data_IF_857116661784
#
_entry.id   IF_857116661784
#
_cell.length_a   1.000
_cell.length_b   1.000
_cell.length_c   1.000
_cell.angle_alpha   90.00
_cell.angle_beta   90.00
_cell.angle_gamma   90.00
#
_symmetry.space_group_name_H-M   'P 1'
#
loop_
_entity.id
_entity.type
_entity.pdbx_description
1 polymer ?
#
# COMPACT_ATOMS: atom_id res chain seq x y z
N UNK A 1 5.94 8.11 9.14
CA UNK A 1 5.96 7.94 10.66
C UNK A 1 7.25 8.33 11.04
N UNK A 2 6.10 9.12 12.41
CA UNK A 2 7.16 10.45 13.08
C UNK A 2 8.37 10.07 13.90
N UNK A 3 9.36 10.42 13.86
CA UNK A 3 10.96 10.58 14.59
C UNK A 3 10.61 10.49 15.70
N UNK A 4 9.46 10.73 16.31
CA UNK A 4 8.91 10.44 17.88
C UNK A 4 8.54 9.19 18.37
N UNK A 5 8.04 8.45 17.18
CA UNK A 5 7.68 7.31 17.34
C UNK A 5 8.43 5.86 17.55
N UNK A 6 9.63 6.37 16.46
CA UNK A 6 10.41 5.58 16.22
C UNK A 6 11.75 5.52 17.40
N UNK A 7 11.65 6.46 17.75
CA UNK A 7 12.44 6.66 19.41
C UNK A 7 11.88 5.69 20.62
N UNK A 8 10.62 6.34 20.98
CA UNK A 8 10.36 5.38 21.85
C UNK A 8 9.48 3.90 21.30
N UNK A 9 9.51 3.55 20.34
CA UNK A 9 9.04 1.99 20.00
C UNK A 9 10.93 1.10 20.57
N UNK A 10 11.88 2.12 19.81
CA UNK A 10 13.33 1.50 19.88
C UNK A 10 13.37 1.57 21.52
N UNK A 11 12.93 2.37 22.29
CA UNK A 11 12.56 2.22 23.75
C UNK A 11 12.53 0.89 24.27
N UNK A 12 11.08 0.85 23.74
CA UNK A 12 10.50 -0.35 24.63
C UNK A 12 10.98 -1.88 23.99
N UNK A 13 11.39 -1.52 22.57
CA UNK A 13 12.14 -2.99 22.60
C UNK A 13 13.46 -2.90 23.25
N UNK A 14 14.22 -2.13 23.93
CA UNK A 14 15.31 -1.80 24.72
C UNK A 14 14.99 -2.59 26.35
N UNK A 15 13.87 -1.99 26.41
CA UNK A 15 13.46 -1.82 28.04
C UNK A 15 13.07 -3.74 27.96
N UNK A 16 12.18 -4.00 27.05
CA UNK A 16 12.11 -5.51 26.63
C UNK A 16 12.67 -6.49 26.57
N UNK A 17 13.89 -6.49 26.06
CA UNK A 17 15.54 -6.55 26.28
C UNK A 17 15.97 -7.23 27.05
N UNK A 18 15.90 -5.68 27.95
CA UNK A 18 16.58 -5.58 29.31
C UNK A 18 15.53 -6.84 30.17
N UNK A 19 14.42 -6.69 30.48
CA UNK A 19 13.24 -7.36 31.04
C UNK A 19 13.40 -9.21 30.74
N UNK A 20 13.70 -9.76 29.76
CA UNK A 20 13.85 -10.84 29.05
C UNK A 20 15.40 -11.29 29.69
N UNK A 21 16.63 -10.29 29.59
CA UNK A 21 17.59 -10.77 30.11
C UNK A 21 17.63 -11.21 31.80
N UNK A 22 16.91 -10.16 32.19
CA UNK A 22 16.92 -10.58 33.31
C UNK A 22 15.80 -11.57 33.85
N UNK A 23 14.73 -11.90 33.43
CA UNK A 23 14.14 -13.24 33.45
C UNK A 23 14.83 -14.81 33.05
N UNK A 24 15.91 -14.46 32.15
CA UNK A 24 16.64 -15.54 31.97
C UNK A 24 17.66 -15.73 32.21
N UNK A 25 18.23 -14.45 33.17
CA UNK A 25 19.57 -14.27 34.47
C UNK A 25 18.40 -15.46 35.56
N UNK A 26 17.66 -15.06 35.56
CA UNK A 26 16.85 -15.28 37.22
C UNK A 26 16.81 -16.96 37.01
N UNK A 27 16.00 -17.15 35.97
CA UNK A 27 15.26 -19.25 35.63
C UNK A 27 16.84 -19.64 35.63
N UNK A 28 18.13 -19.25 35.00
CA UNK A 28 19.06 -20.25 34.57
C UNK A 28 19.84 -19.69 35.57
N UNK A 29 19.95 -18.67 36.36
CA UNK A 29 21.07 -18.86 37.94
C UNK A 29 20.68 -19.51 38.71
N UNK A 30 19.04 -19.93 39.04
CA UNK A 30 18.81 -20.94 39.75
C UNK A 30 19.02 -22.26 39.85
N UNK A 31 19.77 -22.72 38.37
CA UNK A 31 19.82 -23.87 38.25
C UNK A 31 21.65 -23.82 38.23
N UNK A 32 22.15 -23.01 37.72
CA UNK A 32 23.79 -23.31 37.42
C UNK A 32 24.24 -22.04 38.58
N UNK A 33 24.20 -21.43 39.26
CA UNK A 33 24.59 -20.27 40.27
C UNK A 33 25.14 -19.02 39.69
N UNK A 34 24.17 -18.19 40.31
CA UNK A 34 24.92 -16.53 39.81
C UNK A 34 25.87 -15.99 39.70
N UNK A 35 26.41 -15.88 38.35
CA UNK A 35 27.64 -15.13 38.02
C UNK A 35 27.62 -14.57 37.21
N UNK A 36 28.81 -13.42 37.24
CA UNK A 36 28.68 -12.07 36.84
C UNK A 36 28.93 -12.10 35.28
N UNK A 37 29.79 -13.89 34.73
CA UNK A 37 29.64 -13.86 33.24
C UNK A 37 28.25 -14.19 32.58
N UNK A 38 27.99 -14.98 33.84
CA UNK A 38 26.63 -15.12 33.22
C UNK A 38 25.48 -14.03 33.05
N UNK A 39 25.17 -13.48 33.60
CA UNK A 39 24.77 -12.06 33.98
C UNK A 39 24.65 -11.13 32.99
N UNK A 40 26.26 -10.94 32.20
CA UNK A 40 26.63 -10.69 30.88
C UNK A 40 26.18 -11.55 30.00
N UNK A 41 25.98 -12.63 29.64
CA UNK A 41 25.22 -13.18 28.85
C UNK A 41 23.80 -13.37 28.79
N UNK A 42 23.72 -13.54 29.79
CA UNK A 42 21.94 -13.23 29.57
C UNK A 42 21.45 -12.13 28.95
N UNK A 43 21.92 -11.03 29.55
CA UNK A 43 21.77 -9.34 29.26
C UNK A 43 22.03 -8.99 27.77
N UNK A 44 23.11 -9.75 27.25
CA UNK A 44 23.80 -9.78 25.61
C UNK A 44 22.93 -10.42 24.97
N UNK A 45 21.78 -11.80 25.20
CA UNK A 45 20.88 -11.92 24.63
C UNK A 45 19.57 -11.27 24.59
N UNK A 46 19.37 -10.91 25.54
CA UNK A 46 18.01 -9.68 25.31
C UNK A 46 18.61 -8.71 24.94
N UNK A 47 19.56 -8.04 24.32
CA UNK A 47 19.89 -7.11 23.65
C UNK A 47 19.43 -7.19 22.28
N UNK A 48 20.28 -8.41 21.77
CA UNK A 48 20.37 -9.07 20.15
C UNK A 48 18.75 -9.71 20.34
N UNK A 49 18.11 -9.57 20.83
CA UNK A 49 16.47 -10.06 20.77
C UNK A 49 15.87 -8.86 20.34
N UNK A 50 16.20 -7.89 21.26
CA UNK A 50 15.51 -6.50 20.82
C UNK A 50 15.76 -6.30 19.76
N UNK A 51 17.34 -5.61 19.58
CA UNK A 51 17.90 -5.56 17.78
C UNK A 51 16.70 -6.22 16.67
N UNK A 52 16.92 -7.20 17.08
CA UNK A 52 16.48 -8.25 15.83
C UNK A 52 15.07 -8.08 16.02
N UNK A 53 14.06 -8.00 17.24
CA UNK A 53 12.43 -8.05 17.00
C UNK A 53 12.56 -6.23 16.66
N UNK A 54 13.07 -4.97 16.20
CA UNK A 54 13.28 -4.10 16.36
C UNK A 54 13.03 -4.03 14.32
N UNK A 55 14.32 -4.56 14.03
CA UNK A 55 14.87 -5.09 12.81
C UNK A 55 13.66 -5.72 11.92
N UNK A 56 12.53 -6.79 12.66
CA UNK A 56 11.96 -7.39 12.03
C UNK A 56 10.64 -6.12 11.96
N UNK A 57 10.35 -5.74 13.08
CA UNK A 57 9.33 -4.85 13.18
C UNK A 57 9.18 -3.48 12.20
N UNK A 58 10.54 -3.10 11.64
CA UNK A 58 10.99 -1.80 10.81
C UNK A 58 10.63 -2.90 9.41
N UNK A 59 10.90 -3.76 8.76
CA UNK A 59 10.76 -4.76 7.61
C UNK A 59 9.26 -4.45 7.69
N UNK A 60 8.59 -5.12 8.52
CA UNK A 60 7.34 -5.34 8.43
C UNK A 60 6.52 -3.71 7.75
N UNK A 61 6.82 -3.06 8.51
CA UNK A 61 6.45 -1.58 8.67
C UNK A 61 6.77 -1.37 7.27
N UNK A 62 7.77 -1.68 6.62
CA UNK A 62 8.59 -0.68 4.92
C UNK A 62 7.19 -2.00 4.42
N UNK A 63 6.92 -3.07 4.56
CA UNK A 63 5.92 -4.20 3.57
C UNK A 63 4.47 -3.35 3.48
N UNK A 64 4.44 -2.59 4.88
CA UNK A 64 2.74 -2.59 5.32
C UNK A 64 2.59 -0.86 4.50
N UNK A 65 3.79 -0.29 3.99
CA UNK A 65 3.02 1.11 3.66
C UNK A 65 2.27 0.81 2.26
N UNK A 66 1.10 1.23 2.10
CA UNK A 66 0.37 1.68 0.39
C UNK A 66 1.83 2.27 -0.53
N UNK A 67 2.32 1.91 -1.37
CA UNK A 67 3.45 2.15 -2.34
C UNK A 67 2.05 3.74 -3.47
N UNK A 68 2.24 4.56 -2.66
CA UNK A 68 1.81 6.18 -3.05
C UNK A 68 2.55 6.11 -4.21
N UNK A 69 2.16 7.06 -5.16
CA UNK A 69 2.73 8.03 -6.38
C UNK A 69 3.53 9.16 -5.95
N UNK A 70 3.85 9.31 -4.48
CA UNK A 70 4.28 10.23 -3.83
C UNK A 70 5.69 10.15 -3.96
N UNK A 71 6.24 9.05 -3.88
CA UNK A 71 7.59 8.14 -3.67
C UNK A 71 8.40 9.07 -5.00
N UNK A 72 9.55 9.84 -5.05
CA UNK A 72 9.76 10.53 -5.95
C UNK A 72 10.44 9.33 -6.82
N UNK A 73 10.73 7.83 -6.80
CA UNK A 73 11.26 7.15 -7.98
C UNK A 73 9.78 6.26 -8.53
N UNK A 74 8.88 6.20 -8.07
CA UNK A 74 7.48 5.80 -8.83
C UNK A 74 7.14 6.74 -9.21
N UNK A 75 7.06 8.22 -9.14
CA UNK A 75 6.95 9.16 -10.03
C UNK A 75 7.70 9.21 -11.23
N UNK A 76 8.97 8.98 -11.23
CA UNK A 76 10.01 9.13 -12.42
C UNK A 76 9.58 7.76 -13.00
N UNK A 77 9.87 6.67 -12.50
CA UNK A 77 9.32 5.49 -13.19
C UNK A 77 7.79 5.50 -14.45
N UNK A 78 6.89 6.42 -13.36
CA UNK A 78 5.51 6.98 -13.86
C UNK A 78 5.57 7.55 -15.35
N UNK A 79 6.41 9.16 -15.15
CA UNK A 79 6.64 9.60 -16.09
C UNK A 79 7.44 8.83 -17.14
N UNK A 80 8.14 8.02 -17.00
CA UNK A 80 9.05 7.75 -18.45
C UNK A 80 7.65 6.42 -18.82
N UNK A 81 7.22 5.61 -18.08
CA UNK A 81 6.22 4.99 -18.45
C UNK A 81 5.28 5.53 -19.75
N UNK A 82 4.60 7.29 -18.93
CA UNK A 82 3.63 7.28 -19.77
C UNK A 82 4.13 8.21 -20.64
N UNK A 83 5.84 8.52 -20.73
CA UNK A 83 6.35 8.96 -21.93
C UNK A 83 6.25 8.08 -23.22
N UNK A 84 6.67 6.91 -22.71
CA UNK A 84 6.88 5.46 -23.72
C UNK A 84 5.77 5.23 -24.20
N UNK A 85 4.30 5.43 -23.10
CA UNK A 85 3.13 4.99 -24.00
C UNK A 85 2.78 6.13 -25.06
N UNK A 86 2.83 7.08 -24.83
CA UNK A 86 2.74 7.98 -25.96
C UNK A 86 1.03 7.79 -26.35
N UNK A 87 0.13 7.20 -26.10
CA UNK A 87 -1.07 7.40 -26.16
C UNK A 87 -2.18 8.64 -25.75
N UNK A 88 -2.72 8.94 -26.76
CA UNK A 88 -3.52 10.55 -26.44
C UNK A 88 -4.84 9.91 -24.96
N UNK A 89 -4.95 10.37 -24.18
CA UNK A 89 -6.18 10.42 -23.77
C UNK A 89 -7.38 11.24 -23.05
N UNK A 90 -8.08 10.99 -23.09
CA UNK A 90 -9.56 12.33 -22.63
C UNK A 90 -9.08 12.76 -21.46
N UNK A 91 -9.37 12.28 -20.36
CA UNK A 91 -9.27 12.36 -18.93
C UNK A 91 -8.49 11.65 -18.35
N UNK A 92 -8.21 11.95 -16.93
CA UNK A 92 -7.14 11.12 -16.17
C UNK A 92 -7.18 11.56 -14.63
N UNK A 93 -7.85 10.42 -14.06
CA UNK A 93 -8.09 10.49 -12.89
C UNK A 93 -7.16 9.99 -12.09
N UNK A 94 -6.82 10.71 -10.70
CA UNK A 94 -5.88 9.87 -9.28
C UNK A 94 -7.31 9.30 -8.56
N UNK A 95 -6.59 7.98 -8.12
CA UNK A 95 -7.39 6.92 -7.66
C UNK A 95 -6.98 5.99 -6.58
N UNK A 96 -7.89 5.62 -5.30
CA UNK A 96 -7.28 4.35 -5.04
C UNK A 96 -7.98 2.81 -5.79
N UNK A 97 -7.51 2.21 -6.26
CA UNK A 97 -8.01 0.48 -6.52
C UNK A 97 -7.83 0.32 -5.16
N UNK A 98 -9.39 -0.72 -5.14
CA UNK A 98 -9.53 -1.97 -4.24
C UNK A 98 -9.48 -3.24 -4.40
N UNK A 99 -8.56 -3.83 -3.94
CA UNK A 99 -8.45 -5.33 -4.86
C UNK A 99 -8.26 -6.36 -3.41
N UNK A 100 -9.13 -7.53 -3.38
CA UNK A 100 -8.97 -8.90 -2.88
C UNK A 100 -10.25 -8.45 -2.61
N UNK A 101 -10.65 -9.82 -1.49
CA UNK A 101 -12.10 -10.08 -0.96
C UNK A 101 -11.58 -10.50 0.60
N UNK A 102 -12.88 -9.52 1.07
CA UNK A 102 -12.69 -9.91 2.70
C UNK A 102 -11.97 -9.11 3.88
N UNK A 103 -11.89 -9.72 4.42
CA UNK A 103 -10.36 -8.89 5.59
C UNK A 103 -9.24 -8.80 4.70
N UNK A 104 -8.64 -9.18 3.43
CA UNK A 104 -7.69 -9.14 2.99
C UNK A 104 -8.14 -7.98 1.87
N UNK A 105 -9.00 -6.83 2.19
CA UNK A 105 -8.73 -5.50 1.23
C UNK A 105 -7.23 -5.44 0.97
N UNK A 106 -6.86 -4.84 -0.11
CA UNK A 106 -5.77 -4.08 -0.22
C UNK A 106 -6.11 -2.84 -1.18
N UNK A 107 -5.11 -1.97 -0.59
CA UNK A 107 -5.43 -0.57 -1.32
C UNK A 107 -4.56 -0.30 -2.07
N UNK A 108 -4.31 -0.08 -3.46
CA UNK A 108 -3.62 0.48 -4.05
C UNK A 108 -3.64 2.15 -4.72
N UNK A 109 -2.36 3.31 -5.30
CA UNK A 109 -2.68 4.42 -5.51
C UNK A 109 -2.54 4.26 -6.99
N UNK A 110 -3.95 4.46 -7.74
CA UNK A 110 -3.82 4.17 -9.23
C UNK A 110 -4.28 5.57 -10.03
N UNK A 111 -3.43 5.57 -11.27
CA UNK A 111 -4.10 6.73 -12.50
C UNK A 111 -4.37 5.64 -13.24
N UNK A 112 -6.29 6.30 -13.64
CA UNK A 112 -7.26 6.06 -14.55
C UNK A 112 -6.98 6.58 -15.72
N UNK A 113 -6.89 6.40 -16.89
CA UNK A 113 -6.91 7.28 -18.29
C UNK A 113 -7.87 6.28 -19.38
N UNK A 114 -9.01 7.32 -19.45
CA UNK A 114 -9.80 7.42 -20.08
C UNK A 114 -9.41 7.75 -21.40
N UNK A 115 -9.27 6.86 -22.77
CA UNK A 115 -8.27 6.77 -23.81
C UNK A 115 -9.74 6.94 -24.79
N UNK A 116 -9.48 6.99 -26.06
CA UNK A 116 -10.17 6.92 -26.98
C UNK A 116 -11.28 5.25 -27.27
N UNK A 117 -10.68 4.27 -26.97
CA UNK A 117 -10.84 2.90 -27.38
C UNK A 117 -11.23 2.34 -26.30
N UNK A 118 -10.76 2.36 -24.88
CA UNK A 118 -10.93 2.10 -23.44
C UNK A 118 -10.34 2.68 -22.18
N UNK A 119 -10.29 1.79 -21.23
CA UNK A 119 -9.74 2.59 -19.53
C UNK A 119 -8.36 1.36 -19.40
N UNK A 120 -7.60 2.64 -19.73
CA UNK A 120 -6.16 2.22 -19.02
C UNK A 120 -6.13 2.34 -17.86
N UNK A 121 -5.69 1.29 -16.85
CA UNK A 121 -4.81 1.56 -15.38
C UNK A 121 -3.83 1.36 -15.51
N UNK A 122 -3.44 2.38 -14.56
CA UNK A 122 -1.74 1.83 -13.97
C UNK A 122 -1.86 2.16 -12.90
N UNK A 123 -0.86 0.66 -11.67
CA UNK A 123 -0.64 0.76 -10.33
C UNK A 123 0.59 0.38 -9.79
N UNK A 124 0.76 1.05 -8.74
CA UNK A 124 2.47 0.69 -8.37
C UNK A 124 2.21 -0.56 -6.78
N UNK A 125 2.67 -1.40 -7.34
CA UNK A 125 2.58 -2.47 -6.00
C UNK A 125 4.10 -2.74 -5.68
N UNK A 126 4.82 -3.19 -5.29
CA UNK A 126 6.03 -3.41 -4.25
C UNK A 126 7.23 -2.69 -5.73
N UNK A 127 7.09 -1.35 -6.10
CA UNK A 127 7.98 -0.50 -6.49
C UNK A 127 8.07 -1.11 -7.80
N UNK A 128 7.26 -1.64 -8.47
CA UNK A 128 7.01 -1.75 -10.27
C UNK A 128 5.69 -1.18 -10.06
N UNK A 129 5.72 -0.81 -11.95
CA UNK A 129 4.43 0.03 -12.13
C UNK A 129 4.03 -1.43 -12.83
N UNK A 130 2.42 -1.62 -12.50
CA UNK A 130 1.50 -2.49 -13.59
C UNK A 130 0.67 -1.99 -13.67
N UNK A 131 0.25 -2.32 -15.04
CA UNK A 131 -0.83 -1.60 -15.90
C UNK A 131 -2.26 -2.78 -16.57
N UNK A 132 -3.72 -2.65 -17.03
CA UNK A 132 -4.02 -3.07 -17.34
C UNK A 132 -5.25 -2.24 -18.42
N UNK A 133 -5.71 -3.05 -19.48
CA UNK A 133 -6.47 -2.40 -20.10
C UNK A 133 -7.77 -2.69 -20.17
N UNK A 134 -9.24 -1.93 -20.02
CA UNK A 134 -10.57 -2.24 -20.15
C UNK A 134 -10.80 -1.81 -21.10
N UNK A 135 -11.05 -2.65 -22.71
CA UNK A 135 -12.20 -1.84 -23.97
C UNK A 135 -13.25 -1.53 -23.67
N UNK A 136 -14.05 -0.32 -23.57
CA UNK A 136 -15.03 -0.30 -23.95
C UNK A 136 -15.82 -0.95 -24.54
N UNK A 137 -15.50 -2.08 -25.03
CA UNK A 137 -16.70 -2.68 -25.44
C UNK A 137 -16.68 -4.19 -24.57
N UNK A 138 -15.79 -4.09 -23.84
CA UNK A 138 -16.11 -5.00 -22.69
C UNK A 138 -16.71 -4.66 -21.28
N UNK A 139 -16.76 -3.25 -21.47
CA UNK A 139 -17.42 -2.61 -20.01
C UNK A 139 -19.08 -2.84 -20.10
N UNK A 140 -19.72 -3.74 -18.68
CA UNK A 140 -20.83 -3.75 -19.08
C UNK A 140 -21.70 -2.56 -18.23
N UNK A 141 -21.05 -2.61 -17.34
CA UNK A 141 -21.60 -0.98 -15.79
C UNK A 141 -20.50 0.10 -15.80
N UNK A 142 -21.04 0.85 -15.75
CA UNK A 142 -19.64 2.20 -15.06
C UNK A 142 -20.67 3.10 -14.12
N UNK A 143 -20.67 3.31 -12.87
CA UNK A 143 -21.29 4.22 -12.33
C UNK A 143 -20.35 4.95 -11.34
N UNK A 144 -20.55 5.95 -10.77
CA UNK A 144 -19.77 6.79 -9.71
C UNK A 144 -21.14 7.21 -8.85
N UNK A 145 -20.63 6.33 -7.20
CA UNK A 145 -21.49 6.52 -6.08
C UNK A 145 -21.20 7.02 -5.26
N UNK A 146 -21.38 7.90 -4.75
CA UNK A 146 -21.16 9.06 -3.41
C UNK A 146 -19.81 10.36 -4.10
N UNK A 147 -20.12 10.58 -5.99
CA UNK A 147 -18.94 10.93 -6.14
C UNK A 147 -17.61 10.93 -5.99
N UNK A 148 -17.34 9.92 -5.30
CA UNK A 148 -16.03 9.51 -5.15
C UNK A 148 -15.46 8.19 -5.72
N UNK A 149 -16.76 7.38 -5.60
CA UNK A 149 -16.37 5.64 -5.63
C UNK A 149 -16.50 5.38 -6.96
N UNK A 150 -15.74 5.62 -7.59
CA UNK A 150 -15.97 4.66 -9.35
C UNK A 150 -16.09 3.18 -9.30
N UNK A 151 -16.81 3.00 -10.44
CA UNK A 151 -17.56 1.07 -9.86
C UNK A 151 -17.45 0.90 -11.99
N UNK A 152 -16.76 -0.06 -12.20
CA UNK A 152 -16.84 -0.26 -13.62
C UNK A 152 -16.35 -1.80 -13.53
N UNK A 153 -17.85 -2.07 -14.23
CA UNK A 153 -17.86 -3.82 -14.47
C UNK A 153 -17.44 -4.31 -15.48
N UNK A 154 -16.49 -5.21 -15.82
CA UNK A 154 -16.46 -5.62 -17.16
C UNK A 154 -16.22 -7.09 -17.55
N UNK A 155 -16.57 -7.55 -18.56
CA UNK A 155 -16.78 -8.98 -18.83
C UNK A 155 -15.37 -9.83 -19.00
N UNK A 156 -13.95 -9.36 -18.47
CA UNK A 156 -12.75 -9.55 -18.79
C UNK A 156 -12.50 -9.94 -17.36
N UNK A 157 -12.27 -8.93 -16.61
CA UNK A 157 -11.95 -8.28 -15.06
C UNK A 157 -12.81 -8.69 -14.42
N UNK A 158 -13.78 -8.46 -14.49
CA UNK A 158 -14.79 -8.47 -13.42
C UNK A 158 -15.43 -7.01 -12.91
N UNK A 159 -15.46 -6.73 -11.37
CA UNK A 159 -15.63 -5.73 -10.85
C UNK A 159 -14.73 -5.04 -10.35
N UNK A 160 -14.63 -3.50 -11.11
CA UNK A 160 -13.28 -2.58 -10.40
C UNK A 160 -13.93 -1.37 -9.76
N UNK A 161 -13.48 -1.59 -8.26
CA UNK A 161 -13.42 -0.40 -7.44
C UNK A 161 -12.47 0.45 -6.85
N UNK A 162 -12.78 2.11 -7.27
CA UNK A 162 -11.79 2.97 -7.44
C UNK A 162 -12.55 4.08 -6.48
N UNK A 163 -11.75 4.35 -5.43
CA UNK A 163 -11.54 5.82 -4.46
C UNK A 163 -11.21 6.60 -5.57
N UNK A 164 -12.18 7.69 -6.18
CA UNK A 164 -11.33 9.08 -6.37
C UNK A 164 -10.80 9.64 -5.62
N UNK A 165 -9.83 10.15 -5.66
CA UNK A 165 -9.20 11.15 -5.12
C UNK A 165 -9.56 12.52 -5.18
N UNK A 166 -8.54 13.73 -5.35
CA UNK A 166 -9.22 15.24 -5.84
C UNK A 166 -9.90 15.04 -7.06
N UNK A 167 -10.88 15.83 -7.31
CA UNK A 167 -11.19 15.93 -8.73
C UNK A 167 -11.75 17.06 -8.97
N UNK A 168 -11.76 17.63 -10.13
CA UNK A 168 -12.67 19.09 -10.40
C UNK A 168 -13.81 18.90 -10.68
N UNK A 169 -14.97 19.24 -10.29
CA UNK A 169 -16.14 19.23 -10.71
C UNK A 169 -16.40 18.97 -11.88
N UNK A 170 -15.75 19.69 -13.02
CA UNK A 170 -15.79 19.17 -14.75
C UNK A 170 -15.29 17.85 -14.79
N UNK A 171 -14.39 17.61 -14.15
CA UNK A 171 -14.12 15.78 -13.83
C UNK A 171 -15.17 15.40 -13.47
N UNK A 172 -15.78 15.49 -12.45
CA UNK A 172 -17.18 14.58 -12.16
C UNK A 172 -18.01 14.96 -13.31
N UNK A 173 -18.08 16.03 -13.43
CA UNK A 173 -19.18 15.91 -15.17
C UNK A 173 -19.40 15.11 -15.87
N UNK A 174 -17.73 14.88 -16.46
CA UNK A 174 -17.55 14.56 -17.03
C UNK A 174 -17.69 13.01 -17.17
N UNK A 175 -17.57 12.28 -15.78
CA UNK A 175 -17.52 10.66 -15.46
C UNK A 175 -18.83 10.68 -15.46
N UNK A 176 -19.26 11.74 -14.97
CA UNK A 176 -21.02 10.76 -15.32
C UNK A 176 -21.58 11.30 -16.77
N UNK A 177 -21.15 11.84 -17.48
CA UNK A 177 -21.33 11.58 -18.65
C UNK A 177 -21.15 10.54 -19.36
N UNK A 178 -19.76 10.08 -19.19
CA UNK A 178 -19.11 8.95 -19.38
C UNK A 178 -20.06 7.77 -19.18
N UNK A 179 -19.63 7.91 -17.77
CA UNK A 179 -21.32 6.63 -17.40
C UNK A 179 -22.03 6.05 -17.97
N UNK A 180 -23.02 7.33 -18.17
CA UNK A 180 -24.09 7.36 -18.63
C UNK A 180 -24.82 6.49 -20.21
N UNK A 181 -23.36 6.72 -20.82
CA UNK A 181 -23.12 5.41 -22.39
C UNK A 181 -23.20 4.20 -21.97
N UNK A 182 -22.75 3.71 -20.70
CA UNK A 182 -22.55 2.29 -20.31
C UNK A 182 -24.17 1.76 -20.14
N UNK A 183 -25.03 2.62 -19.40
CA UNK A 183 -26.03 2.45 -18.62
C UNK A 183 -27.10 2.25 -19.56
N UNK A 184 -27.29 2.54 -20.90
CA UNK A 184 -28.27 1.97 -21.66
C UNK A 184 -28.19 1.01 -22.87
N UNK A 185 -27.35 -0.09 -22.13
CA UNK A 185 -26.80 -1.03 -23.11
C UNK A 185 -27.55 -2.53 -22.44
#
# INVERSE_FOLDING_TARGET
MDKKFRKTFLLICLCGGMLFGLLFFLTFGAGVGYSWFLALLCFGVGMVWAVTFYFIWMLVQKKSKPFTFENPKAQAKLKEYEAARGIPYEQMLCAFMHYGAGLKQEVCETRIYFETEGIHTTFCHFGKIYSFDVPYQAVVHMSLEDERILLIQATDVGSLCFSIKETSPEQLTWIVEKAKQFDNC
#
